data_IF_616214082085
#
_entry.id   IF_616214082085
#
_cell.length_a   1.000
_cell.length_b   1.000
_cell.length_c   1.000
_cell.angle_alpha   90.00
_cell.angle_beta   90.00
_cell.angle_gamma   90.00
#
_symmetry.space_group_name_H-M   'P 1'
#
loop_
_entity.id
_entity.type
_entity.pdbx_description
1 polymer ?
#
# COMPACT_ATOMS: atom_id res chain seq x y z
N UNK A 1 -15.47 17.20 19.85
CA UNK A 1 -14.86 18.51 19.92
C UNK A 1 -14.94 19.40 18.37
N UNK A 2 -15.55 20.63 18.45
CA UNK A 2 -15.97 21.01 16.99
C UNK A 2 -14.38 21.54 16.57
N UNK A 3 -14.11 21.10 15.20
CA UNK A 3 -12.68 21.20 14.54
C UNK A 3 -12.68 22.41 14.46
N UNK A 4 -12.05 23.34 15.19
CA UNK A 4 -11.95 24.77 14.91
C UNK A 4 -10.78 25.00 13.73
N UNK A 5 -11.29 25.61 12.60
CA UNK A 5 -10.61 25.65 11.53
C UNK A 5 -9.25 26.69 11.56
N UNK A 6 -8.22 27.41 10.98
CA UNK A 6 -7.52 28.36 11.32
C UNK A 6 -8.26 29.57 10.35
N UNK A 7 -8.12 30.48 10.98
CA UNK A 7 -8.32 31.44 10.09
C UNK A 7 -8.07 32.09 8.18
N UNK A 8 -6.67 31.96 8.48
CA UNK A 8 -5.74 32.13 7.44
C UNK A 8 -6.17 31.02 6.35
N UNK A 9 -6.32 29.43 6.86
CA UNK A 9 -6.94 28.76 5.98
C UNK A 9 -8.19 29.09 5.59
N UNK A 10 -8.80 29.74 6.24
CA UNK A 10 -10.19 29.92 6.03
C UNK A 10 -10.58 30.93 4.80
N UNK A 11 -9.78 31.87 5.00
CA UNK A 11 -9.91 32.88 4.28
C UNK A 11 -9.05 32.16 2.91
N UNK A 12 -7.90 31.95 2.91
CA UNK A 12 -7.42 31.41 1.25
C UNK A 12 -8.73 30.29 0.98
N UNK A 13 -9.15 29.41 1.58
CA UNK A 13 -10.47 28.17 0.96
C UNK A 13 -11.26 29.44 0.39
N UNK A 14 -12.23 30.55 1.06
CA UNK A 14 -13.08 31.51 0.46
C UNK A 14 -12.75 31.91 -0.58
N UNK A 15 -11.48 32.24 -0.66
CA UNK A 15 -10.47 33.05 -2.22
C UNK A 15 -10.84 31.79 -3.80
N UNK A 16 -10.86 30.75 -3.28
CA UNK A 16 -11.10 29.70 -4.42
C UNK A 16 -12.29 30.25 -5.56
N UNK A 17 -11.70 30.30 -6.34
CA UNK A 17 -12.74 30.55 -7.90
C UNK A 17 -13.27 29.53 -8.76
N UNK A 18 -12.78 28.70 -7.76
CA UNK A 18 -13.47 26.83 -8.57
C UNK A 18 -14.05 26.09 -7.42
N UNK A 19 -15.32 25.19 -7.28
CA UNK A 19 -15.03 24.17 -6.46
C UNK A 19 -14.31 22.58 -6.24
N UNK A 20 -13.38 22.58 -5.41
CA UNK A 20 -12.32 21.76 -5.23
C UNK A 20 -12.99 20.06 -5.10
N UNK A 21 -13.76 20.28 -5.25
CA UNK A 21 -14.82 18.69 -5.36
C UNK A 21 -14.90 18.24 -6.60
N UNK A 22 -15.08 19.34 -7.16
CA UNK A 22 -15.48 18.48 -9.09
C UNK A 22 -14.03 18.16 -9.39
N UNK A 23 -12.73 18.94 -9.22
CA UNK A 23 -11.54 18.68 -9.60
C UNK A 23 -11.15 17.37 -8.99
N UNK A 24 -11.65 16.37 -7.75
CA UNK A 24 -11.46 15.33 -6.85
C UNK A 24 -12.36 14.08 -7.94
N UNK A 25 -13.34 14.53 -8.30
CA UNK A 25 -14.05 13.73 -9.13
C UNK A 25 -13.51 13.14 -10.34
N UNK A 26 -12.75 14.47 -10.65
CA UNK A 26 -12.00 14.61 -12.00
C UNK A 26 -10.64 13.64 -12.27
N UNK A 27 -9.58 13.81 -10.80
CA UNK A 27 -8.47 13.31 -10.13
C UNK A 27 -9.11 11.79 -9.90
N UNK A 28 -9.96 11.28 -9.60
CA UNK A 28 -10.06 9.96 -9.54
C UNK A 28 -10.98 9.42 -9.82
N UNK A 29 -10.94 10.28 -11.27
CA UNK A 29 -12.33 9.63 -12.30
C UNK A 29 -13.87 9.53 -12.63
N UNK A 30 -14.42 9.46 -10.96
CA UNK A 30 -15.65 9.49 -11.45
C UNK A 30 -16.56 10.43 -9.81
N UNK A 31 -17.78 10.72 -9.45
CA UNK A 31 -17.63 10.67 -8.64
C UNK A 31 -18.20 9.65 -7.70
N UNK A 32 -18.24 8.39 -8.04
CA UNK A 32 -18.81 7.46 -7.29
C UNK A 32 -17.25 6.50 -6.93
N UNK A 33 -16.49 6.85 -7.78
CA UNK A 33 -14.92 6.49 -7.47
C UNK A 33 -13.80 7.36 -6.34
N UNK A 34 -14.48 8.63 -6.14
CA UNK A 34 -13.88 9.75 -4.86
C UNK A 34 -15.24 9.72 -3.85
N UNK A 35 -16.29 9.08 -3.68
CA UNK A 35 -16.83 8.32 -2.75
C UNK A 35 -16.78 6.80 -2.01
N UNK A 36 -16.09 6.15 -3.09
CA UNK A 36 -16.00 4.97 -2.26
C UNK A 36 -14.37 4.72 -1.82
N UNK A 37 -13.37 5.59 -2.34
CA UNK A 37 -12.38 6.06 -1.72
C UNK A 37 -12.10 6.42 -0.42
N UNK A 38 -13.04 7.36 -0.33
CA UNK A 38 -13.13 8.24 1.06
C UNK A 38 -13.72 7.18 2.28
N UNK A 39 -14.91 6.67 1.20
CA UNK A 39 -15.47 5.36 2.35
C UNK A 39 -14.36 4.33 2.90
N UNK A 40 -13.35 3.91 2.31
CA UNK A 40 -12.25 2.70 1.77
C UNK A 40 -11.45 3.52 3.27
N UNK A 41 -10.91 5.09 3.02
CA UNK A 41 -9.98 5.70 3.77
C UNK A 41 -10.54 6.05 5.24
N UNK A 42 -12.14 6.32 5.24
CA UNK A 42 -12.40 6.20 6.64
C UNK A 42 -12.78 4.73 7.34
N UNK A 43 -12.75 3.75 6.65
CA UNK A 43 -12.76 2.44 7.28
C UNK A 43 -11.18 2.36 8.22
N UNK A 44 -10.34 3.11 7.25
CA UNK A 44 -9.05 2.61 8.02
C UNK A 44 -8.19 3.34 9.00
N UNK A 45 -8.98 4.76 8.87
CA UNK A 45 -8.87 5.87 10.07
C UNK A 45 -9.25 6.24 10.93
N UNK A 46 -10.51 5.10 11.51
CA UNK A 46 -11.52 5.07 12.57
C UNK A 46 -10.81 3.38 12.81
N UNK A 47 -10.34 2.87 12.27
CA UNK A 47 -9.88 1.57 12.75
C UNK A 47 -8.65 1.09 14.01
N UNK A 48 -8.70 1.21 15.10
CA UNK A 48 -7.59 1.20 16.35
C UNK A 48 -6.70 0.25 15.86
N UNK A 49 -6.52 -0.93 15.10
CA UNK A 49 -5.38 -1.59 14.44
C UNK A 49 -4.22 -1.28 13.79
N UNK A 50 -4.97 -0.42 13.40
CA UNK A 50 -3.81 0.85 12.24
C UNK A 50 -3.61 1.48 12.96
N UNK A 51 -3.93 1.74 14.25
CA UNK A 51 -3.02 3.18 15.12
C UNK A 51 -2.38 2.69 15.61
N UNK A 52 -0.96 3.88 16.12
CA UNK A 52 0.67 4.08 16.26
C UNK A 52 0.71 5.36 16.64
N UNK A 53 1.93 5.12 17.88
CA UNK A 53 2.62 6.35 17.86
C UNK A 53 3.64 6.87 16.37
N UNK A 54 3.76 8.28 16.67
CA UNK A 54 4.40 8.74 15.52
C UNK A 54 5.73 7.76 14.91
N UNK A 55 5.68 7.59 13.89
CA UNK A 55 6.88 6.89 13.70
C UNK A 55 8.29 7.57 13.81
N UNK A 56 8.06 8.71 14.11
CA UNK A 56 9.38 9.30 14.18
C UNK A 56 9.98 9.79 15.62
N UNK A 57 9.01 8.76 16.52
CA UNK A 57 9.71 8.67 18.07
C UNK A 57 10.15 7.34 18.22
N UNK A 58 9.83 6.15 17.28
CA UNK A 58 10.18 4.83 17.29
C UNK A 58 11.72 4.74 16.69
N UNK A 59 12.33 3.75 17.10
CA UNK A 59 13.30 3.64 16.81
C UNK A 59 13.28 2.90 15.28
N UNK A 60 14.72 1.99 14.66
CA UNK A 60 14.55 1.27 13.44
C UNK A 60 13.60 0.21 13.50
N UNK A 61 14.01 -0.50 14.45
CA UNK A 61 13.67 -1.40 14.68
C UNK A 61 11.86 -2.01 15.23
N UNK A 62 11.50 -0.63 16.10
CA UNK A 62 10.14 -0.71 16.04
C UNK A 62 9.59 0.29 14.88
N UNK A 63 9.93 0.72 14.20
CA UNK A 63 9.28 0.79 12.85
C UNK A 63 9.02 -0.11 11.99
N UNK A 64 9.76 -1.27 12.09
CA UNK A 64 10.23 -2.04 10.88
C UNK A 64 8.87 -3.20 11.89
N UNK A 65 8.56 -3.23 13.18
CA UNK A 65 7.56 -4.08 14.12
C UNK A 65 6.22 -3.59 13.70
N UNK A 66 6.28 -2.20 14.33
CA UNK A 66 5.04 -1.66 13.71
C UNK A 66 4.68 -1.95 11.89
N UNK A 67 5.85 -1.85 10.67
CA UNK A 67 5.36 -2.10 9.78
C UNK A 67 4.87 -3.32 9.02
N UNK A 68 5.44 -4.36 9.85
CA UNK A 68 5.04 -5.86 9.36
C UNK A 68 3.67 -5.86 10.05
N UNK A 69 3.27 -5.65 11.46
CA UNK A 69 2.25 -5.65 11.96
C UNK A 69 0.67 -5.18 11.19
N UNK A 70 1.29 -3.80 10.92
CA UNK A 70 0.06 -2.99 9.65
C UNK A 70 -0.19 -3.77 8.42
N UNK A 71 0.73 -4.32 8.11
CA UNK A 71 0.65 -4.98 7.31
C UNK A 71 -0.08 -6.43 6.82
N UNK A 72 0.45 -7.09 7.86
CA UNK A 72 -0.39 -8.43 8.37
C UNK A 72 -1.78 -8.27 8.49
N UNK A 73 -2.30 -6.95 9.25
CA UNK A 73 -3.70 -6.78 9.59
C UNK A 73 -4.37 -5.86 8.39
N UNK A 74 -3.42 -5.62 7.27
CA UNK A 74 -3.67 -5.03 6.00
C UNK A 74 -4.45 -6.44 5.20
N UNK A 75 -3.17 -7.02 5.23
CA UNK A 75 -3.82 -8.37 4.32
C UNK A 75 -5.44 -9.04 4.94
N UNK A 76 -5.03 -9.22 6.20
CA UNK A 76 -6.52 -9.91 6.46
C UNK A 76 -7.69 -8.78 6.71
N UNK A 77 -7.87 -7.57 7.10
CA UNK A 77 -9.04 -6.57 6.78
C UNK A 77 -9.21 -6.69 5.06
N UNK A 78 -8.71 -6.70 4.18
CA UNK A 78 -8.73 -6.84 2.59
C UNK A 78 -9.42 -8.46 2.32
N UNK A 79 -9.35 -9.29 2.95
CA UNK A 79 -10.18 -10.34 2.58
C UNK A 79 -11.43 -10.13 3.67
N UNK A 80 -11.56 -10.16 4.55
CA UNK A 80 -12.61 -9.63 5.44
C UNK A 80 -13.72 -8.45 4.84
N UNK A 81 -13.27 -7.95 4.23
CA UNK A 81 -14.27 -6.83 3.29
C UNK A 81 -14.68 -7.28 2.09
N UNK A 82 -13.64 -8.25 1.53
CA UNK A 82 -14.09 -9.01 -0.01
C UNK A 82 -13.41 -7.87 -0.71
N UNK A 83 -12.59 -7.44 -0.33
CA UNK A 83 -11.71 -6.01 -1.34
C UNK A 83 -10.87 -6.83 -2.46
N UNK A 84 -11.69 -6.72 -3.79
CA UNK A 84 -10.70 -7.30 -4.83
C UNK A 84 -10.43 -6.60 -5.66
N UNK A 85 -10.93 -5.46 -5.97
CA UNK A 85 -11.00 -4.84 -6.85
C UNK A 85 -9.28 -3.89 -6.89
N UNK A 86 -8.17 -3.70 -7.92
CA UNK A 86 -7.14 -3.31 -8.17
C UNK A 86 -6.81 -2.09 -7.32
N UNK A 87 -7.64 -0.95 -7.88
CA UNK A 87 -7.83 0.02 -7.73
C UNK A 87 -8.25 0.70 -5.59
N UNK A 88 -9.21 -0.21 -5.54
CA UNK A 88 -9.37 -0.29 -4.08
C UNK A 88 -8.62 -0.63 -3.23
N UNK A 89 -7.96 -1.90 -3.27
CA UNK A 89 -6.48 -2.08 -2.70
C UNK A 89 -5.53 -1.38 -2.55
N UNK A 90 -5.36 -0.79 -3.99
CA UNK A 90 -4.52 1.08 -4.13
C UNK A 90 -4.87 1.75 -3.09
N UNK A 91 -6.40 2.19 -2.97
CA UNK A 91 -6.76 3.03 -1.79
C UNK A 91 -6.32 2.96 -0.54
N UNK A 92 -6.51 1.25 -0.39
CA UNK A 92 -6.68 1.24 0.91
C UNK A 92 -5.08 0.90 1.57
N UNK A 93 -4.01 0.86 0.70
CA UNK A 93 -3.01 0.46 0.38
C UNK A 93 -2.05 1.85 0.98
N UNK A 94 -2.42 2.96 0.23
CA UNK A 94 -1.88 4.39 -0.19
C UNK A 94 -1.82 5.09 0.99
N UNK A 95 -3.25 5.23 2.29
CA UNK A 95 -2.83 5.43 3.35
C UNK A 95 -2.05 4.83 4.52
N UNK A 96 -2.03 3.90 4.29
CA UNK A 96 -0.91 2.78 5.04
C UNK A 96 0.79 3.47 4.92
N UNK A 97 1.00 3.62 3.60
CA UNK A 97 1.94 4.00 3.14
C UNK A 97 2.96 5.36 2.77
N UNK A 98 1.98 6.29 2.84
CA UNK A 98 2.98 7.06 3.61
C UNK A 98 3.60 7.37 4.25
N UNK A 99 5.20 7.72 4.50
CA UNK A 99 6.29 8.13 5.18
C UNK A 99 6.46 6.11 5.90
N UNK A 100 6.44 5.16 5.10
CA UNK A 100 6.24 3.58 5.43
C UNK A 100 7.14 3.20 4.46
N UNK A 101 8.01 2.29 5.21
CA UNK A 101 9.00 0.97 4.31
C UNK A 101 7.90 -0.04 4.75
N UNK A 102 7.94 -0.69 3.03
CA UNK A 102 6.71 -1.38 3.28
C UNK A 102 7.23 -3.22 3.64
N UNK A 103 7.76 -3.71 4.51
CA UNK A 103 9.02 -4.66 4.35
C UNK A 103 8.18 -6.15 3.81
N UNK A 104 7.08 -6.27 3.04
CA UNK A 104 6.69 -7.14 1.98
C UNK A 104 6.44 -6.56 1.05
N UNK A 105 6.96 -5.37 0.36
CA UNK A 105 6.55 -4.64 -0.76
C UNK A 105 6.82 -5.61 -2.05
N UNK A 106 8.39 -5.84 -2.03
CA UNK A 106 8.62 -7.15 -2.81
C UNK A 106 8.05 -8.68 -3.14
N UNK A 107 7.49 -8.87 -2.16
CA UNK A 107 6.64 -9.87 -2.38
C UNK A 107 5.36 -9.91 -3.31
N UNK A 108 4.65 -8.36 -3.37
CA UNK A 108 3.82 -8.22 -4.33
C UNK A 108 4.28 -7.65 -5.35
N UNK A 109 5.22 -7.01 -5.58
CA UNK A 109 5.53 -5.85 -6.34
C UNK A 109 6.33 -6.95 -7.72
N UNK A 110 7.30 -7.92 -7.16
CA UNK A 110 8.00 -8.66 -7.99
C UNK A 110 7.98 -10.08 -7.82
N UNK A 111 7.88 -10.61 -6.55
CA UNK A 111 7.75 -12.02 -6.15
C UNK A 111 6.52 -12.49 -7.26
N UNK A 112 5.30 -12.55 -6.43
CA UNK A 112 4.39 -13.18 -6.77
C UNK A 112 3.80 -12.85 -8.49
N UNK A 113 4.76 -11.27 -9.14
CA UNK A 113 4.56 -11.24 -11.08
C UNK A 113 5.28 -11.89 -11.08
N UNK A 114 6.53 -12.16 -10.72
CA UNK A 114 7.95 -13.01 -11.51
C UNK A 114 7.45 -14.80 -11.63
N UNK A 115 6.37 -15.11 -10.42
CA UNK A 115 6.01 -16.01 -10.21
C UNK A 115 4.79 -16.36 -11.49
N UNK A 116 4.09 -15.20 -11.45
CA UNK A 116 3.05 -15.34 -12.35
C UNK A 116 3.30 -15.91 -14.15
N UNK A 117 4.77 -14.60 -14.17
CA UNK A 117 5.18 -14.62 -15.26
C UNK A 117 5.94 -15.79 -16.33
N UNK A 118 6.89 -16.29 -15.12
CA UNK A 118 8.02 -16.85 -15.15
C UNK A 118 8.07 -18.64 -14.89
N UNK A 119 6.84 -18.14 -13.83
CA UNK A 119 6.49 -19.72 -13.35
C UNK A 119 6.32 -20.88 -14.28
N UNK A 120 6.59 -22.27 -14.02
CA UNK A 120 5.95 -23.16 -14.47
C UNK A 120 4.50 -23.65 -13.85
N UNK A 121 3.64 -24.37 -14.53
CA UNK A 121 2.24 -24.81 -13.73
C UNK A 121 2.32 -25.21 -12.15
N UNK A 122 3.61 -25.96 -12.13
CA UNK A 122 3.62 -27.03 -10.16
C UNK A 122 4.21 -26.15 -9.75
N UNK A 123 5.07 -24.56 -10.16
CA UNK A 123 5.69 -24.02 -9.56
C UNK A 123 4.59 -22.79 -8.88
N UNK A 124 3.81 -22.19 -9.69
CA UNK A 124 2.40 -21.41 -9.63
C UNK A 124 1.65 -22.02 -9.03
N UNK A 125 1.71 -22.86 -8.67
CA UNK A 125 0.34 -24.20 -7.70
C UNK A 125 0.88 -24.32 -6.62
N UNK A 126 2.30 -24.59 -6.84
CA UNK A 126 2.90 -24.74 -5.05
C UNK A 126 2.96 -23.43 -4.20
N UNK A 127 3.22 -21.82 -5.07
CA UNK A 127 3.54 -20.76 -4.20
C UNK A 127 2.90 -19.58 -4.56
N UNK A 128 2.46 -19.61 -5.39
CA UNK A 128 1.27 -18.47 -5.55
C UNK A 128 -0.06 -18.18 -4.18
N UNK A 129 -0.84 -18.84 -4.01
CA UNK A 129 -1.42 -18.93 -3.39
C UNK A 129 -0.98 -18.73 -1.66
N UNK A 130 0.12 -19.37 -1.62
CA UNK A 130 0.54 -19.24 -0.19
C UNK A 130 1.29 -17.75 -0.18
N UNK A 131 2.13 -17.60 -1.17
CA UNK A 131 2.59 -15.91 -0.80
C UNK A 131 1.59 -14.78 -1.14
N UNK A 132 0.41 -14.94 -1.85
CA UNK A 132 -0.95 -13.86 -1.73
C UNK A 132 -1.09 -13.86 -0.47
N UNK A 133 -1.16 -15.29 -0.11
CA UNK A 133 -1.43 -15.43 1.43
C UNK A 133 -1.06 -15.26 2.40
N UNK A 134 0.31 -14.60 1.98
CA UNK A 134 1.44 -13.86 3.40
C UNK A 134 1.78 -15.35 4.07
N UNK A 135 1.76 -16.30 3.61
CA UNK A 135 2.09 -17.91 4.60
C UNK A 135 3.31 -18.04 4.09
N UNK A 136 3.74 -17.34 2.60
CA UNK A 136 5.19 -17.39 2.27
C UNK A 136 5.50 -16.11 1.82
N UNK A 137 6.86 -15.29 2.35
CA UNK A 137 6.74 -14.19 2.04
C UNK A 137 8.04 -13.92 1.18
N UNK A 138 8.15 -13.54 -0.18
CA UNK A 138 9.59 -13.99 -1.10
C UNK A 138 9.76 -12.41 -1.07
N UNK A 139 10.95 -12.08 -2.03
CA UNK A 139 11.30 -10.79 -2.30
C UNK A 139 11.85 -11.13 -3.68
N UNK A 140 13.05 -10.69 -4.36
CA UNK A 140 13.66 -10.17 -5.80
C UNK A 140 15.25 -9.29 -5.36
N UNK A 141 15.86 -10.64 -5.11
CA UNK A 141 17.22 -10.30 -5.09
C UNK A 141 18.02 -10.75 -6.14
N UNK A 142 17.87 -9.00 -6.87
CA UNK A 142 18.53 -9.36 -8.31
C UNK A 142 19.58 -8.39 -8.06
N UNK A 143 20.11 -7.27 -7.33
CA UNK A 143 21.15 -6.42 -7.10
C UNK A 143 22.17 -7.15 -5.52
N UNK A 144 23.14 -7.02 -6.24
CA UNK A 144 24.61 -7.47 -5.53
C UNK A 144 24.98 -6.51 -5.25
N UNK A 145 26.31 -6.65 -4.05
CA UNK A 145 26.91 -5.42 -3.86
C UNK A 145 27.93 -4.79 -4.82
N UNK A 146 28.09 -5.60 -5.78
CA UNK A 146 29.06 -4.87 -6.49
C UNK A 146 28.37 -4.20 -7.94
N UNK A 147 27.16 -5.06 -8.07
CA UNK A 147 26.55 -4.94 -9.05
C UNK A 147 24.96 -4.58 -9.62
N UNK A 148 24.50 -3.72 -10.13
CA UNK A 148 23.41 -2.82 -9.78
C UNK A 148 23.06 -2.27 -11.48
N UNK A 149 23.76 -2.05 -12.26
CA UNK A 149 23.64 -2.02 -13.71
C UNK A 149 24.36 -2.78 -14.85
N UNK A 150 24.79 -4.10 -14.78
CA UNK A 150 25.81 -4.29 -15.74
C UNK A 150 25.05 -6.32 -15.27
N UNK A 151 24.29 -6.27 -15.84
CA UNK A 151 23.42 -8.06 -15.37
C UNK A 151 24.21 -8.39 -16.52
N UNK A 152 25.84 -9.12 -16.91
CA UNK A 152 25.87 -10.45 -17.70
C UNK A 152 25.40 -11.54 -17.42
N UNK A 153 24.42 -11.90 -18.09
CA UNK A 153 23.84 -13.14 -17.60
C UNK A 153 25.19 -14.10 -17.85
N UNK A 154 25.94 -14.13 -17.17
CA UNK A 154 26.65 -15.94 -17.67
C UNK A 154 25.94 -17.10 -16.94
N UNK A 155 25.44 -17.20 -18.14
CA UNK A 155 24.50 -18.91 -18.18
C UNK A 155 26.12 -19.90 -17.88
N UNK A 156 26.44 -20.16 -17.00
CA UNK A 156 27.18 -21.21 -16.37
C UNK A 156 25.97 -22.63 -16.65
N UNK A 157 25.69 -23.29 -17.43
CA UNK A 157 25.48 -24.65 -17.40
C UNK A 157 26.86 -25.30 -16.83
#
# INVERSE_FOLDING_TARGET
>A
MAVTMNEDLRRERASATFNPELLTHILDGSPENTRRRREIENLILNDPDFKHEDLNFLTCSQRYKVAVRKRATLVKKIREFGISDPDEIMWFKKLHMINFVEPVGLNFSMFIPTLLNQGTTAQKEKWLLPAQGLQIIGTYAQTELGHEQLLVVVALW
#
